data_IF_052900429049
#
_entry.id   IF_052900429049
#
_cell.length_a   1.000
_cell.length_b   1.000
_cell.length_c   1.000
_cell.angle_alpha   90.00
_cell.angle_beta   90.00
_cell.angle_gamma   90.00
#
_symmetry.space_group_name_H-M   'P 1'
#
loop_
_entity.id
_entity.type
_entity.pdbx_description
1 polymer ?
#
# COMPACT_ATOMS: atom_id res chain seq x y z
N UNK A 1 -9.22 0.32 14.19
CA UNK A 1 -8.63 1.35 14.75
C UNK A 1 -7.45 1.36 14.12
N UNK A 2 -6.14 0.57 14.05
CA UNK A 2 -5.18 1.06 14.07
C UNK A 2 -4.81 0.91 12.73
N UNK A 3 -5.43 0.17 11.54
CA UNK A 3 -4.84 -0.14 9.86
C UNK A 3 -5.02 1.48 9.59
N UNK A 4 -6.08 2.10 9.78
CA UNK A 4 -6.41 3.65 9.12
C UNK A 4 -5.59 4.50 9.96
N UNK A 5 -4.78 3.89 11.03
CA UNK A 5 -3.96 5.20 11.65
C UNK A 5 -2.76 4.88 11.20
N UNK A 6 -2.52 4.00 10.63
CA UNK A 6 -1.03 3.22 9.55
C UNK A 6 -1.02 4.06 8.54
N UNK A 7 -2.03 4.39 7.74
CA UNK A 7 -2.04 5.34 6.68
C UNK A 7 -2.24 6.70 6.63
N UNK A 8 -2.38 6.78 7.92
CA UNK A 8 -2.61 8.82 8.27
C UNK A 8 -0.99 8.93 9.45
N UNK A 9 -0.34 7.95 9.20
CA UNK A 9 1.12 8.00 10.25
C UNK A 9 2.12 9.13 9.45
N UNK A 10 2.26 10.30 9.43
CA UNK A 10 3.14 10.51 9.08
C UNK A 10 4.70 10.14 9.24
N UNK A 11 5.14 9.12 8.02
CA UNK A 11 5.68 8.51 7.95
C UNK A 11 7.07 9.01 7.51
N UNK A 12 7.77 9.79 7.94
CA UNK A 12 8.86 10.45 7.42
C UNK A 12 9.92 10.34 6.92
N UNK A 13 9.59 9.72 5.28
CA UNK A 13 10.45 9.26 4.37
C UNK A 13 11.48 9.90 3.54
N UNK A 14 11.94 11.12 3.72
CA UNK A 14 12.87 12.02 3.70
C UNK A 14 13.71 11.76 4.61
N UNK A 15 13.56 11.41 6.15
CA UNK A 15 14.36 10.95 6.61
C UNK A 15 15.12 9.54 6.49
N UNK A 16 14.15 8.83 6.17
CA UNK A 16 14.30 6.71 5.88
C UNK A 16 15.27 6.90 4.91
N UNK A 17 14.91 8.07 3.58
CA UNK A 17 16.23 8.20 2.03
C UNK A 17 17.14 8.56 2.43
N UNK A 18 17.43 9.28 3.42
CA UNK A 18 18.53 10.35 4.08
C UNK A 18 19.24 9.41 4.68
N UNK A 19 19.29 8.74 5.39
CA UNK A 19 19.79 7.75 6.72
C UNK A 19 19.85 5.77 5.41
N UNK A 20 19.55 6.05 4.26
CA UNK A 20 19.68 4.89 3.67
C UNK A 20 20.97 4.57 3.17
N UNK A 21 21.06 3.04 3.90
CA UNK A 21 22.61 2.71 3.57
C UNK A 21 23.54 1.95 2.01
N UNK A 22 22.25 2.04 1.39
CA UNK A 22 21.91 1.71 -0.32
C UNK A 22 21.19 1.88 -0.61
N UNK A 23 21.25 1.73 -2.32
CA UNK A 23 19.96 1.97 -3.31
C UNK A 23 19.24 0.62 -3.16
N UNK A 24 19.02 -0.42 -2.56
CA UNK A 24 18.40 -1.52 -1.77
C UNK A 24 17.09 -1.13 -1.10
N UNK A 25 17.71 -0.28 0.16
CA UNK A 25 16.95 0.39 1.28
C UNK A 25 16.02 1.71 0.60
N UNK A 26 16.46 2.42 -0.40
CA UNK A 26 15.57 3.61 -1.23
C UNK A 26 14.63 2.68 -1.94
N UNK A 27 14.78 1.81 -2.33
CA UNK A 27 13.59 1.03 -3.38
C UNK A 27 12.84 -0.04 -2.59
N UNK A 28 13.35 -0.46 -1.59
CA UNK A 28 12.12 -1.07 -0.57
C UNK A 28 11.29 0.00 -0.30
N UNK A 29 11.71 1.26 0.20
CA UNK A 29 11.08 2.75 0.59
C UNK A 29 9.91 2.71 0.16
N UNK A 30 10.47 2.95 -1.36
CA UNK A 30 9.84 3.35 -2.43
C UNK A 30 8.54 2.52 -2.92
N UNK A 31 8.51 1.23 -3.03
CA UNK A 31 7.98 0.19 -2.85
C UNK A 31 6.87 -0.13 -1.69
N UNK A 32 7.33 0.44 -0.78
CA UNK A 32 6.65 -0.08 0.28
C UNK A 32 5.74 1.42 0.64
N UNK A 33 5.44 2.35 0.03
CA UNK A 33 4.84 3.66 0.11
C UNK A 33 3.80 3.37 -0.91
N UNK A 34 4.07 2.61 -1.90
CA UNK A 34 3.07 2.41 -2.85
C UNK A 34 2.16 1.26 -2.56
N UNK A 35 2.75 0.37 -1.66
CA UNK A 35 1.91 -0.40 -0.73
C UNK A 35 0.42 -0.74 -0.35
N UNK A 36 0.02 0.79 0.05
CA UNK A 36 -1.11 0.85 0.27
C UNK A 36 -2.13 1.27 -0.22
N UNK A 37 -1.88 1.64 -2.06
CA UNK A 37 -2.37 2.00 -3.53
C UNK A 37 -2.88 0.45 -3.52
N UNK A 38 -1.96 -0.24 -3.37
CA UNK A 38 -2.08 -1.72 -4.36
C UNK A 38 -3.22 -2.79 -3.35
N UNK A 39 -2.76 -2.46 -2.37
CA UNK A 39 -3.88 -3.44 -1.43
C UNK A 39 -5.43 -2.87 -1.74
N UNK A 40 -5.64 -1.46 -1.89
CA UNK A 40 -6.63 -0.72 -2.38
C UNK A 40 -7.42 -1.11 -3.89
N UNK A 41 -6.27 -1.57 -4.27
CA UNK A 41 -6.84 -2.05 -5.90
C UNK A 41 -7.19 -3.31 -5.58
N UNK A 42 -6.11 -4.31 -5.41
CA UNK A 42 -6.94 -5.52 -4.69
C UNK A 42 -8.13 -5.88 -4.30
N UNK A 43 -8.35 -5.30 -3.31
CA UNK A 43 -10.12 -5.13 -2.81
C UNK A 43 -10.78 -4.82 -3.49
N UNK A 44 -10.54 -3.53 -4.08
CA UNK A 44 -11.48 -3.37 -5.26
C UNK A 44 -11.27 -4.08 -6.81
N UNK A 45 -10.73 -5.20 -7.05
CA UNK A 45 -10.46 -6.13 -7.99
C UNK A 45 -11.29 -7.15 -7.19
N UNK A 46 -11.28 -7.55 -5.89
CA UNK A 46 -11.76 -8.94 -5.24
C UNK A 46 -13.41 -8.38 -4.94
N UNK A 47 -13.88 -7.29 -4.70
CA UNK A 47 -15.20 -6.43 -4.91
C UNK A 47 -15.95 -6.52 -6.37
N UNK A 48 -15.07 -5.75 -6.94
CA UNK A 48 -15.71 -6.26 -8.26
C UNK A 48 -15.67 -7.69 -8.51
N UNK A 49 -14.89 -9.00 -9.03
CA UNK A 49 -15.22 -9.98 -8.54
C UNK A 49 -16.16 -10.79 -8.25
N UNK A 50 -16.55 -10.53 -6.87
CA UNK A 50 -17.33 -11.33 -5.69
C UNK A 50 -18.91 -10.76 -6.38
N UNK A 51 -18.94 -9.59 -6.86
CA UNK A 51 -20.21 -8.40 -7.30
C UNK A 51 -20.51 -9.36 -8.77
N UNK A 52 -19.41 -9.59 -9.83
CA UNK A 52 -19.73 -10.23 -11.38
C UNK A 52 -20.44 -11.74 -10.79
N UNK A 53 -19.85 -12.60 -9.92
CA UNK A 53 -19.85 -13.40 -9.46
C UNK A 53 -21.79 -14.01 -8.85
N UNK A 54 -22.44 -13.12 -8.62
CA UNK A 54 -23.51 -12.21 -7.72
C UNK A 54 -24.47 -12.29 -9.36
N UNK A 55 -23.87 -11.41 -10.02
CA UNK A 55 -25.16 -11.09 -10.91
C UNK A 55 -25.08 -12.45 -12.16
N UNK A 56 -24.51 -13.27 -11.92
CA UNK A 56 -24.71 -14.35 -12.85
C UNK A 56 -25.67 -15.44 -12.31
N UNK A 57 -26.05 -15.72 -11.14
CA UNK A 57 -27.26 -16.46 -10.57
C UNK A 57 -28.59 -15.52 -10.39
#
# INVERSE_FOLDING_TARGET
>A
MYLFLALIQQVDIEEKLKNAPDQGYEIGVFIGSMLPFVILVALAYLMYRYSKNKNQQ
#
